data_IF_162098141160
#
_entry.id   IF_162098141160
#
_cell.length_a   1.000
_cell.length_b   1.000
_cell.length_c   1.000
_cell.angle_alpha   90.00
_cell.angle_beta   90.00
_cell.angle_gamma   90.00
#
_symmetry.space_group_name_H-M   'P 1'
#
loop_
_entity.id
_entity.type
_entity.pdbx_description
1 polymer ?
#
# COMPACT_ATOMS: atom_id res chain seq x y z
N UNK A 1 6.05 -42.66 -48.36
CA UNK A 1 4.66 -42.50 -47.87
C UNK A 1 4.61 -42.80 -46.80
N UNK A 2 4.28 -41.64 -46.05
CA UNK A 2 3.43 -40.55 -45.41
C UNK A 2 2.33 -41.78 -44.84
N UNK A 3 1.93 -40.92 -43.43
CA UNK A 3 1.38 -40.17 -43.31
C UNK A 3 1.96 -39.09 -41.56
N UNK A 4 2.18 -38.29 -41.71
CA UNK A 4 1.16 -36.91 -41.10
C UNK A 4 0.27 -36.96 -40.35
N UNK A 5 0.35 -36.54 -39.03
CA UNK A 5 -0.38 -36.72 -38.13
C UNK A 5 -0.16 -35.39 -37.96
N UNK A 6 -0.42 -34.34 -38.14
CA UNK A 6 -0.71 -32.86 -37.99
C UNK A 6 -1.70 -32.81 -36.71
N UNK A 7 -1.07 -31.93 -35.69
CA UNK A 7 -1.60 -31.32 -34.45
C UNK A 7 -1.91 -30.02 -34.39
N UNK A 8 -3.46 -29.73 -35.21
CA UNK A 8 -3.47 -28.32 -35.34
C UNK A 8 -4.83 -27.80 -33.92
N UNK A 9 -4.03 -27.10 -32.97
CA UNK A 9 -5.22 -26.55 -32.35
C UNK A 9 -4.58 -25.42 -31.44
N UNK A 10 -4.23 -24.01 -32.01
CA UNK A 10 -3.77 -22.85 -31.76
C UNK A 10 -5.17 -22.29 -30.69
N UNK A 11 -4.94 -22.67 -29.52
CA UNK A 11 -5.62 -21.80 -28.57
C UNK A 11 -5.45 -20.73 -27.63
N UNK A 12 -5.46 -19.48 -28.92
CA UNK A 12 -5.51 -18.17 -28.61
C UNK A 12 -5.09 -17.32 -27.45
N UNK A 13 -3.72 -16.69 -26.98
CA UNK A 13 -3.38 -16.57 -25.82
C UNK A 13 -3.75 -14.99 -26.58
N UNK A 14 -4.61 -14.52 -25.76
CA UNK A 14 -5.66 -13.03 -25.44
C UNK A 14 -4.22 -12.15 -25.93
N UNK A 15 -4.15 -11.39 -26.95
CA UNK A 15 -2.97 -10.52 -27.24
C UNK A 15 -3.17 -9.37 -26.36
N UNK A 16 -2.56 -9.24 -25.23
CA UNK A 16 -2.09 -8.04 -24.42
C UNK A 16 -0.66 -7.77 -25.11
N UNK A 17 -0.17 -6.94 -25.77
CA UNK A 17 1.12 -6.20 -25.99
C UNK A 17 1.34 -5.98 -24.87
N UNK A 18 2.46 -6.97 -24.65
CA UNK A 18 3.26 -6.67 -23.72
C UNK A 18 4.01 -5.43 -23.24
N UNK A 19 4.10 -4.58 -22.27
CA UNK A 19 4.43 -3.44 -21.98
C UNK A 19 5.86 -3.14 -22.17
N UNK A 20 6.68 -2.59 -22.97
CA UNK A 20 8.03 -2.35 -23.25
C UNK A 20 8.58 -1.89 -21.69
N UNK A 21 9.49 -2.78 -21.44
CA UNK A 21 10.05 -2.91 -20.39
C UNK A 21 10.51 -1.58 -19.83
N UNK A 22 11.62 -1.30 -20.61
CA UNK A 22 11.61 0.56 -21.03
C UNK A 22 10.83 1.72 -20.28
N UNK A 23 9.63 1.48 -21.05
CA UNK A 23 8.75 2.27 -20.49
C UNK A 23 7.84 2.13 -18.89
N UNK A 24 7.90 0.79 -18.67
CA UNK A 24 7.96 0.36 -17.16
C UNK A 24 8.80 1.06 -16.44
N UNK A 25 10.25 0.85 -16.69
CA UNK A 25 11.08 1.23 -15.59
C UNK A 25 10.81 2.41 -16.03
N UNK A 26 10.13 3.41 -16.97
CA UNK A 26 10.39 4.93 -16.84
C UNK A 26 9.44 5.63 -16.05
N UNK A 27 8.12 4.91 -16.03
CA UNK A 27 7.10 5.27 -15.09
C UNK A 27 7.63 4.75 -13.79
N UNK A 28 8.47 3.66 -13.38
CA UNK A 28 8.81 3.37 -12.30
C UNK A 28 9.77 4.23 -11.33
N UNK A 29 10.92 4.63 -12.21
CA UNK A 29 12.16 5.33 -11.79
C UNK A 29 12.06 6.68 -12.30
N UNK A 30 11.00 7.17 -13.28
CA UNK A 30 10.92 8.75 -13.30
C UNK A 30 10.62 9.31 -12.43
N UNK A 31 9.60 9.09 -11.50
CA UNK A 31 9.33 10.16 -10.53
C UNK A 31 10.89 10.40 -9.64
N UNK A 32 11.12 9.29 -8.43
CA UNK A 32 12.70 9.07 -8.90
C UNK A 32 13.44 10.40 -9.16
N UNK A 33 13.97 10.25 -10.44
CA UNK A 33 14.97 10.79 -10.45
C UNK A 33 14.07 12.38 -11.06
N UNK A 34 13.27 12.74 -10.98
CA UNK A 34 12.35 14.44 -10.79
C UNK A 34 13.12 14.82 -9.31
N UNK A 35 12.96 13.62 -8.26
CA UNK A 35 13.66 13.87 -6.94
C UNK A 35 14.45 14.60 -6.58
N UNK A 36 15.38 13.54 -7.57
CA UNK A 36 16.93 13.52 -7.01
C UNK A 36 17.68 14.81 -7.32
N UNK A 37 16.80 15.06 -8.84
CA UNK A 37 17.34 16.43 -9.71
C UNK A 37 16.68 17.88 -8.90
N UNK A 38 15.40 17.85 -8.48
CA UNK A 38 15.01 18.46 -7.70
C UNK A 38 15.82 19.05 -6.52
N UNK A 39 15.81 18.20 -5.73
CA UNK A 39 16.58 18.61 -4.64
C UNK A 39 17.96 18.93 -4.69
N UNK A 40 18.53 18.46 -5.56
CA UNK A 40 19.86 19.01 -5.73
C UNK A 40 19.98 20.59 -6.02
N UNK A 41 18.75 20.97 -6.64
CA UNK A 41 19.03 22.26 -7.51
C UNK A 41 18.05 23.09 -6.31
N UNK A 42 16.95 22.63 -5.65
CA UNK A 42 15.70 23.65 -5.37
C UNK A 42 15.66 23.67 -3.61
N UNK A 43 16.17 22.19 -3.40
CA UNK A 43 16.06 21.61 -1.66
C UNK A 43 15.09 20.79 -1.90
N UNK A 44 14.79 20.02 -0.53
CA UNK A 44 14.28 19.41 -0.26
C UNK A 44 12.51 18.94 -0.78
N UNK A 45 11.71 20.79 0.14
CA UNK A 45 10.74 20.99 -0.39
C UNK A 45 9.86 21.19 -1.58
N UNK A 46 10.46 21.96 -2.69
CA UNK A 46 10.42 22.09 -4.23
C UNK A 46 10.52 20.79 -4.64
N UNK A 47 11.50 19.69 -4.58
CA UNK A 47 11.48 18.70 -4.90
C UNK A 47 10.27 17.57 -4.43
N UNK A 48 10.30 17.71 -3.61
CA UNK A 48 9.01 16.55 -3.12
C UNK A 48 7.85 17.45 -3.52
N UNK A 49 7.37 18.47 -4.17
CA UNK A 49 6.49 18.71 -4.77
C UNK A 49 6.42 18.16 -5.98
N UNK A 50 7.74 18.36 -6.75
CA UNK A 50 8.14 18.13 -8.52
C UNK A 50 8.19 16.48 -8.39
N UNK A 51 7.83 15.33 -7.42
CA UNK A 51 8.18 14.75 -6.83
C UNK A 51 6.57 13.97 -6.88
N UNK A 52 6.08 14.46 -6.15
CA UNK A 52 4.63 14.13 -6.30
C UNK A 52 3.56 14.48 -7.46
N UNK A 53 4.00 15.01 -8.63
CA UNK A 53 3.59 15.59 -9.55
C UNK A 53 3.71 14.92 -10.51
N UNK A 54 5.20 14.47 -10.31
CA UNK A 54 5.48 13.53 -11.54
C UNK A 54 5.29 12.12 -11.15
N UNK A 55 5.11 11.46 -10.28
CA UNK A 55 3.92 10.37 -9.37
C UNK A 55 2.53 10.45 -10.13
N UNK A 56 2.08 11.16 -10.05
CA UNK A 56 0.86 11.49 -9.86
C UNK A 56 0.23 10.98 -12.27
N UNK A 57 1.73 12.23 -12.50
CA UNK A 57 1.27 11.95 -13.89
C UNK A 57 1.79 10.35 -14.49
N UNK A 58 2.91 10.24 -13.64
CA UNK A 58 3.35 8.87 -14.58
C UNK A 58 2.14 7.10 -13.81
N UNK A 59 1.53 7.84 -12.93
CA UNK A 59 0.39 6.55 -12.55
C UNK A 59 -0.72 6.88 -13.38
N UNK A 60 -1.22 8.14 -13.75
CA UNK A 60 -1.94 8.78 -14.82
C UNK A 60 -1.53 8.08 -15.96
N UNK A 61 -0.76 8.20 -16.82
CA UNK A 61 -0.13 7.30 -17.63
C UNK A 61 0.08 6.11 -18.24
N UNK A 62 0.31 5.30 -17.15
CA UNK A 62 0.14 3.89 -16.69
C UNK A 62 -0.59 3.42 -16.88
N UNK A 63 -1.97 4.01 -16.40
CA UNK A 63 -3.39 4.01 -16.56
C UNK A 63 -4.25 3.81 -17.55
N UNK A 64 -4.04 4.66 -18.28
CA UNK A 64 -3.90 5.46 -19.94
C UNK A 64 -3.52 4.29 -20.74
N UNK A 65 -2.46 3.61 -20.74
CA UNK A 65 -1.27 3.15 -21.51
C UNK A 65 -1.35 1.37 -21.23
N UNK A 66 -1.55 0.80 -19.86
CA UNK A 66 -1.23 -0.32 -19.74
C UNK A 66 -2.63 -0.53 -19.61
N UNK A 67 -3.58 0.24 -18.44
CA UNK A 67 -4.88 -0.65 -17.69
C UNK A 67 -3.98 -1.90 -16.32
N UNK A 68 -3.11 -1.25 -16.26
CA UNK A 68 -2.78 -1.99 -14.84
C UNK A 68 -1.55 -0.84 -14.15
N UNK A 69 -2.22 -0.63 -13.29
CA UNK A 69 -1.45 -0.21 -12.65
C UNK A 69 -0.30 -0.64 -11.56
N UNK A 70 1.09 -0.68 -11.55
CA UNK A 70 1.66 -1.18 -10.46
C UNK A 70 1.35 -0.39 -9.32
N UNK A 71 0.76 -1.73 -8.06
CA UNK A 71 0.06 -1.76 -7.30
C UNK A 71 1.49 -1.02 -5.94
N UNK A 72 2.32 -1.52 -6.24
CA UNK A 72 3.35 -0.20 -5.05
C UNK A 72 3.56 0.54 -5.49
N UNK A 73 4.00 1.37 -6.10
CA UNK A 73 4.13 2.59 -7.06
C UNK A 73 3.16 3.86 -6.95
N UNK A 74 1.69 2.54 -6.72
CA UNK A 74 0.22 3.20 -6.57
C UNK A 74 0.09 3.59 -5.45
N UNK A 75 0.80 2.65 -4.06
CA UNK A 75 0.24 2.64 -3.02
C UNK A 75 1.64 3.46 -2.50
N UNK A 76 2.43 3.58 -2.85
CA UNK A 76 3.75 4.63 -2.54
C UNK A 76 3.24 6.02 -2.85
N UNK A 77 2.56 6.10 -4.71
CA UNK A 77 2.13 7.36 -5.17
C UNK A 77 1.37 8.11 -3.74
N UNK A 78 0.39 7.03 -3.72
CA UNK A 78 -0.87 7.76 -2.68
C UNK A 78 -0.20 8.26 -1.22
N UNK A 79 0.81 7.49 -0.95
CA UNK A 79 1.43 8.01 0.31
C UNK A 79 2.34 9.08 0.31
N UNK A 80 2.82 9.58 -1.01
CA UNK A 80 3.51 10.91 -1.23
C UNK A 80 2.68 11.92 -1.71
N UNK A 81 1.34 11.79 -2.33
CA UNK A 81 0.48 12.92 -2.43
C UNK A 81 -0.08 13.08 -1.16
N UNK A 82 -0.62 12.13 -0.01
CA UNK A 82 -0.89 12.46 0.92
C UNK A 82 -0.69 12.95 2.16
N UNK A 83 1.36 12.55 1.85
CA UNK A 83 1.97 13.08 3.29
C UNK A 83 2.53 14.30 2.70
N UNK A 84 3.25 13.87 1.51
CA UNK A 84 3.69 15.18 0.61
C UNK A 84 3.01 16.52 0.53
N UNK A 85 1.79 16.68 0.06
CA UNK A 85 0.53 17.88 0.12
C UNK A 85 0.52 18.20 1.27
N UNK A 86 0.33 17.21 2.17
CA UNK A 86 0.15 17.42 3.91
C UNK A 86 1.49 18.45 4.20
N UNK A 87 2.79 17.78 3.83
CA UNK A 87 3.65 18.63 4.23
C UNK A 87 3.85 20.23 3.86
N UNK A 88 3.89 20.48 2.90
CA UNK A 88 3.76 21.46 1.92
C UNK A 88 3.12 22.79 2.93
N UNK A 89 1.60 22.42 3.37
CA UNK A 89 0.75 22.86 3.74
C UNK A 89 0.08 23.98 4.94
N UNK A 90 1.10 23.25 5.99
CA UNK A 90 0.96 23.56 7.41
C UNK A 90 2.34 23.67 8.66
N UNK A 91 2.70 24.70 8.82
CA UNK A 91 3.22 24.65 10.35
C UNK A 91 2.66 25.32 11.47
N UNK A 92 2.06 24.15 11.69
CA UNK A 92 1.09 24.67 13.27
C UNK A 92 1.15 23.59 14.29
N UNK A 93 1.23 23.36 15.38
CA UNK A 93 1.03 22.24 16.38
C UNK A 93 0.19 21.34 16.34
N UNK A 94 -1.14 22.01 16.34
CA UNK A 94 -2.49 21.05 15.65
C UNK A 94 -2.06 20.48 14.97
N UNK A 95 -1.04 20.26 13.81
CA UNK A 95 -1.21 19.58 12.67
C UNK A 95 -0.28 18.20 12.75
N UNK A 96 1.05 18.88 13.96
CA UNK A 96 1.44 17.48 14.53
C UNK A 96 0.72 16.32 15.24
N UNK A 97 -0.71 16.32 15.13
CA UNK A 97 -1.33 15.59 15.95
C UNK A 97 -2.83 15.33 15.41
N UNK A 98 -2.79 16.09 14.01
CA UNK A 98 -3.71 15.26 13.01
C UNK A 98 -3.05 14.08 12.05
N UNK A 99 -1.71 14.33 11.79
CA UNK A 99 -0.52 13.47 11.21
C UNK A 99 -1.07 12.40 11.41
N UNK A 100 -0.99 11.87 12.36
CA UNK A 100 -1.53 10.21 12.61
C UNK A 100 -2.92 10.24 12.26
N UNK A 101 -3.68 10.55 12.62
CA UNK A 101 -5.15 10.58 12.24
C UNK A 101 -5.40 10.17 10.84
N UNK A 102 -5.45 11.29 9.65
CA UNK A 102 -5.70 11.41 8.27
C UNK A 102 -4.38 10.44 7.89
N UNK A 103 -3.64 9.60 8.27
CA UNK A 103 -2.76 8.64 7.67
C UNK A 103 -3.40 7.60 8.49
N UNK A 104 -3.89 7.19 9.21
CA UNK A 104 -4.41 5.61 9.46
C UNK A 104 -5.48 5.57 9.26
N UNK A 105 -6.47 6.80 8.99
CA UNK A 105 -7.92 6.90 8.17
C UNK A 105 -7.33 6.43 6.72
N UNK A 106 -6.53 6.99 5.83
CA UNK A 106 -6.64 6.76 4.58
C UNK A 106 -5.78 5.30 4.42
N UNK A 107 -4.86 4.79 5.26
CA UNK A 107 -4.61 3.53 5.29
C UNK A 107 -6.06 2.57 5.21
N UNK A 108 -6.86 2.49 6.80
CA UNK A 108 -7.78 1.65 6.39
C UNK A 108 -8.96 2.07 5.51
N UNK A 109 -9.37 3.38 4.77
CA UNK A 109 -10.13 3.45 3.96
C UNK A 109 -9.34 2.91 2.70
N UNK A 110 -8.33 2.84 2.30
CA UNK A 110 -7.68 2.22 1.17
C UNK A 110 -7.63 0.31 1.27
N UNK A 111 -7.76 -0.14 2.92
CA UNK A 111 -7.65 -1.52 2.97
C UNK A 111 -9.60 -1.61 3.04
N UNK A 112 -10.65 -1.46 3.21
CA UNK A 112 -11.90 -1.51 3.44
C UNK A 112 -11.73 -1.27 1.49
N UNK A 113 -11.97 -0.41 0.74
CA UNK A 113 -11.72 -0.35 -0.89
C UNK A 113 -11.57 -1.08 -1.66
N UNK A 114 -10.01 -1.90 -0.92
CA UNK A 114 -9.69 -3.07 -1.11
C UNK A 114 -10.36 -4.77 -1.18
N UNK A 115 -10.87 -4.35 0.08
CA UNK A 115 -11.53 -5.69 0.18
C UNK A 115 -13.09 -5.55 -0.63
N UNK A 116 -13.89 -4.15 -0.89
CA UNK A 116 -14.85 -4.44 -1.42
C UNK A 116 -14.78 -4.44 -2.99
N UNK A 117 -13.30 -4.50 -3.10
CA UNK A 117 -12.92 -4.52 -5.25
C UNK A 117 -12.52 -5.85 -5.06
N UNK A 118 -12.32 -7.19 -3.68
CA UNK A 118 -11.98 -8.54 -3.73
C UNK A 118 -10.75 -8.43 -4.08
N UNK A 119 -9.61 -7.20 -4.03
CA UNK A 119 -8.83 -7.16 -4.54
C UNK A 119 -7.45 -6.95 -3.09
N UNK A 120 -6.96 -8.06 -2.71
CA UNK A 120 -6.04 -7.68 -1.51
C UNK A 120 -4.59 -7.46 -1.56
N UNK A 121 -4.79 -5.62 -1.52
CA UNK A 121 -3.38 -4.92 -1.60
C UNK A 121 -2.52 -5.38 -0.61
N UNK A 122 -2.61 -6.08 1.23
CA UNK A 122 -1.22 -6.72 1.30
C UNK A 122 -1.31 -7.91 0.95
N UNK A 123 -1.85 -8.65 0.06
CA UNK A 123 -1.61 -9.49 -0.97
C UNK A 123 -0.63 -9.43 -1.68
N UNK A 124 -0.87 -8.07 -2.37
CA UNK A 124 0.13 -7.68 -3.13
C UNK A 124 1.51 -6.95 -2.67
N UNK A 125 1.73 -6.81 -1.55
CA UNK A 125 2.60 -5.74 -1.05
C UNK A 125 3.44 -6.98 -0.49
N UNK A 126 2.65 -7.75 0.27
CA UNK A 126 3.41 -8.85 0.87
C UNK A 126 3.40 -10.30 0.38
N UNK A 127 2.98 -10.45 -0.40
CA UNK A 127 3.05 -11.72 -1.27
C UNK A 127 4.43 -12.50 -1.12
N UNK A 128 5.50 -11.57 -1.62
CA UNK A 128 6.85 -11.89 -1.86
C UNK A 128 7.10 -12.67 -0.40
N UNK A 129 6.60 -12.21 1.12
CA UNK A 129 6.95 -12.07 2.24
C UNK A 129 6.41 -13.38 2.62
N UNK A 130 5.25 -13.66 2.65
CA UNK A 130 4.54 -14.69 3.26
C UNK A 130 3.64 -15.34 2.49
N UNK A 131 3.53 -16.84 2.28
CA UNK A 131 2.18 -17.31 1.25
C UNK A 131 1.12 -17.93 2.17
N UNK A 132 0.00 -17.37 2.19
CA UNK A 132 -1.30 -17.15 2.70
C UNK A 132 -2.88 -17.76 1.69
N UNK A 133 -3.52 -18.68 1.99
CA UNK A 133 -4.42 -18.77 1.16
C UNK A 133 -5.52 -17.60 1.30
N UNK A 134 -6.09 -17.29 -0.41
CA UNK A 134 -6.73 -16.12 -0.20
C UNK A 134 -7.80 -15.58 1.19
N UNK A 135 -8.59 -16.72 1.27
CA UNK A 135 -9.02 -16.30 2.75
C UNK A 135 -7.89 -15.83 3.67
N UNK A 136 -6.77 -16.28 4.05
CA UNK A 136 -6.18 -15.85 5.08
C UNK A 136 -5.46 -14.40 4.52
N UNK A 137 -5.42 -13.91 3.62
CA UNK A 137 -5.38 -12.60 2.66
C UNK A 137 -6.59 -11.32 3.20
N UNK A 138 -7.55 -11.96 3.24
CA UNK A 138 -9.39 -11.20 2.97
C UNK A 138 -8.89 -11.26 4.72
N UNK A 139 -9.10 -12.31 5.32
CA UNK A 139 -9.13 -12.13 7.30
C UNK A 139 -8.00 -10.97 7.40
N UNK A 140 -6.89 -11.10 6.99
CA UNK A 140 -5.80 -10.41 7.24
C UNK A 140 -5.85 -9.06 7.28
N UNK A 141 -6.52 -8.59 5.92
CA UNK A 141 -6.51 -7.57 5.14
C UNK A 141 -7.91 -6.35 5.92
N UNK A 142 -8.61 -7.29 6.42
CA UNK A 142 -9.75 -6.85 7.40
C UNK A 142 -9.45 -6.53 8.55
N UNK A 143 -8.55 -6.87 9.60
CA UNK A 143 -7.81 -7.05 10.77
C UNK A 143 -6.99 -5.96 10.93
N UNK A 144 -5.99 -5.79 9.76
CA UNK A 144 -5.28 -4.40 9.40
C UNK A 144 -6.27 -3.25 9.46
N UNK A 145 -7.44 -3.18 8.23
CA UNK A 145 -8.18 -1.90 8.10
C UNK A 145 -8.80 -1.53 9.72
N UNK A 146 -9.47 -2.60 10.40
CA UNK A 146 -10.29 -2.31 11.60
C UNK A 146 -8.98 -1.92 12.78
N UNK A 147 -7.65 -2.41 12.43
CA UNK A 147 -6.57 -1.71 13.80
C UNK A 147 -6.06 -0.35 13.17
N UNK A 148 -5.98 -0.09 12.21
CA UNK A 148 -5.85 1.76 11.55
C UNK A 148 -6.71 2.17 11.49
N UNK A 149 -8.34 1.53 11.70
CA UNK A 149 -9.43 2.83 12.51
C UNK A 149 -9.61 2.70 13.78
N UNK A 150 -9.08 1.92 14.63
CA UNK A 150 -9.13 2.04 15.73
C UNK A 150 -7.56 2.84 16.34
N UNK A 151 -6.49 2.99 15.79
CA UNK A 151 -5.53 3.76 15.80
C UNK A 151 -6.00 5.60 15.13
N UNK A 152 -6.76 5.34 14.45
CA UNK A 152 -7.42 6.77 13.85
C UNK A 152 -8.21 7.43 15.26
N UNK A 153 -8.97 6.36 15.31
CA UNK A 153 -9.91 6.53 16.77
C UNK A 153 -9.24 7.09 17.95
N UNK A 154 -8.60 6.29 18.50
CA UNK A 154 -7.89 6.72 19.60
C UNK A 154 -6.72 7.95 19.04
N UNK A 155 -6.09 8.18 18.50
CA UNK A 155 -4.84 9.41 18.28
C UNK A 155 -6.52 10.39 18.13
N UNK A 156 -7.42 10.56 17.59
CA UNK A 156 -8.63 11.51 17.77
C UNK A 156 -9.24 12.06 18.88
N UNK A 157 -9.54 10.99 19.77
CA UNK A 157 -9.62 11.01 21.66
C UNK A 157 -8.66 11.54 22.55
N UNK A 158 -7.42 10.82 22.06
CA UNK A 158 -6.48 11.60 22.57
C UNK A 158 -5.84 12.84 22.05
N UNK A 159 -5.48 13.48 21.39
CA UNK A 159 -5.23 14.59 21.36
C UNK A 159 -6.16 15.94 21.14
N UNK A 160 -7.43 15.62 21.28
CA UNK A 160 -8.47 16.22 21.50
C UNK A 160 -8.89 16.34 22.95
N UNK A 161 -8.70 15.56 24.10
CA UNK A 161 -9.07 15.47 25.50
C UNK A 161 -7.44 15.30 26.32
N UNK A 162 -7.00 15.10 25.84
CA UNK A 162 -5.23 15.15 26.54
C UNK A 162 -4.31 16.66 25.86
N UNK A 163 -3.41 16.99 26.68
CA UNK A 163 -2.33 17.65 26.61
C UNK A 163 -1.28 17.15 25.72
N UNK A 164 -0.48 18.15 24.82
CA UNK A 164 0.58 17.35 24.02
C UNK A 164 1.36 16.78 24.88
N UNK A 165 1.87 16.76 25.91
CA UNK A 165 2.70 15.87 26.62
C UNK A 165 2.38 14.76 26.90
N UNK A 166 1.01 14.44 27.39
CA UNK A 166 0.02 13.41 27.39
C UNK A 166 -0.02 12.34 25.88
N UNK A 167 -0.23 13.10 25.12
CA UNK A 167 -0.43 12.74 23.44
C UNK A 167 0.95 12.38 23.28
N UNK A 168 1.84 12.84 23.34
CA UNK A 168 3.14 12.19 23.31
C UNK A 168 3.34 10.91 23.80
N UNK A 169 3.37 10.77 25.07
CA UNK A 169 3.82 9.48 25.82
C UNK A 169 2.63 8.57 25.67
N UNK A 170 1.20 8.77 25.20
CA UNK A 170 0.80 7.57 24.73
C UNK A 170 1.36 7.77 23.26
N UNK A 171 1.58 8.02 22.44
CA UNK A 171 2.07 7.66 20.83
C UNK A 171 3.41 6.81 21.25
N UNK A 172 4.28 7.31 22.02
CA UNK A 172 5.50 6.32 22.17
C UNK A 172 5.31 4.91 23.12
N UNK A 173 4.98 5.50 24.27
CA UNK A 173 4.02 4.03 25.07
C UNK A 173 3.07 3.40 25.11
N UNK A 174 2.06 4.15 24.38
CA UNK A 174 0.52 3.69 24.21
C UNK A 174 0.33 2.75 23.10
N UNK A 175 0.66 3.30 21.53
CA UNK A 175 1.19 2.54 20.24
C UNK A 175 2.06 1.46 20.28
N UNK A 176 2.95 1.36 21.34
CA UNK A 176 3.71 0.23 21.17
C UNK A 176 3.18 -0.94 21.50
N UNK A 177 2.41 -1.03 23.16
CA UNK A 177 1.92 -2.20 23.66
C UNK A 177 0.64 -2.36 22.86
N UNK A 178 0.00 -1.71 22.09
CA UNK A 178 -0.83 -1.97 21.26
C UNK A 178 -0.74 -2.70 20.05
N UNK A 179 0.19 -2.46 19.29
CA UNK A 179 0.85 -2.99 18.16
C UNK A 179 1.42 -4.27 18.25
N UNK A 180 1.75 -4.91 19.66
CA UNK A 180 2.29 -5.70 20.34
C UNK A 180 0.96 -6.88 20.63
N UNK A 181 0.41 -5.89 20.98
CA UNK A 181 -1.11 -7.32 21.14
C UNK A 181 -1.94 -7.19 19.73
N UNK A 182 -1.87 -6.46 18.71
CA UNK A 182 -2.67 -6.92 17.74
C UNK A 182 -1.27 -7.58 17.03
N UNK A 183 -0.39 -7.84 16.67
CA UNK A 183 0.80 -8.75 16.33
C UNK A 183 0.67 -9.90 16.77
N UNK A 184 0.42 -10.38 18.05
CA UNK A 184 0.09 -11.78 18.62
C UNK A 184 -1.31 -12.30 18.48
N UNK A 185 -2.39 -11.14 17.59
CA UNK A 185 -3.57 -11.18 16.93
C UNK A 185 -3.31 -12.18 15.49
N UNK A 186 -2.18 -11.78 15.16
CA UNK A 186 -1.93 -12.33 13.83
C UNK A 186 -1.00 -13.36 13.23
N UNK A 187 -0.49 -13.58 14.78
CA UNK A 187 0.52 -14.61 14.83
C UNK A 187 -0.44 -16.14 14.47
N UNK A 188 -1.74 -16.53 14.85
CA UNK A 188 -2.48 -17.33 15.21
C UNK A 188 -3.33 -17.59 13.51
N UNK A 189 -3.25 -16.98 13.27
CA UNK A 189 -3.86 -16.19 11.74
C UNK A 189 -2.25 -16.80 10.49
N UNK A 190 -2.03 -16.09 10.71
CA UNK A 190 -0.48 -16.26 9.78
C UNK A 190 -0.32 -18.10 9.79
N UNK A 191 -0.68 -18.77 11.19
CA UNK A 191 0.31 -20.19 11.08
C UNK A 191 -1.19 -20.63 10.58
N UNK A 192 -2.38 -20.68 10.84
CA UNK A 192 -3.32 -21.46 10.71
C UNK A 192 -3.83 -21.44 8.92
N UNK A 193 -3.55 -20.05 8.55
CA UNK A 193 -3.82 -19.80 6.83
C UNK A 193 -2.44 -20.42 5.68
N UNK A 194 -1.55 -21.06 6.35
CA UNK A 194 -0.07 -21.09 5.60
C UNK A 194 -0.46 -22.54 4.95
N UNK A 195 -0.18 -22.37 3.50
CA UNK A 195 -0.68 -23.21 2.48
C UNK A 195 -0.36 -25.33 3.10
N UNK A 196 0.40 -24.90 3.68
CA UNK A 196 0.99 -26.51 3.99
C UNK A 196 -0.23 -27.27 5.40
N UNK A 197 -0.89 -26.27 6.23
CA UNK A 197 -1.84 -26.57 7.17
C UNK A 197 -2.77 -27.14 6.74
N UNK A 198 -3.36 -26.13 5.78
CA UNK A 198 -5.07 -26.33 5.20
C UNK A 198 -4.54 -28.15 4.13
N UNK A 199 -3.44 -28.69 3.52
CA UNK A 199 -3.47 -29.63 2.72
C UNK A 199 -3.69 -30.59 4.18
N UNK A 200 -2.82 -30.41 5.27
CA UNK A 200 -2.98 -31.79 6.58
C UNK A 200 -4.55 -31.57 7.25
N UNK A 201 -5.66 -30.31 7.00
CA UNK A 201 -6.64 -30.84 7.75
C UNK A 201 -7.85 -31.21 6.72
N UNK A 202 -7.60 -31.21 5.49
CA UNK A 202 -8.48 -31.84 4.66
C UNK A 202 -8.10 -33.46 3.87
N UNK A 203 -7.22 -33.61 4.40
CA UNK A 203 -6.98 -35.53 4.53
C UNK A 203 -6.97 -36.32 5.94
#
# INVERSE_FOLDING_TARGET
>A
MSTEGQQPAEAASSGKKPMNQWLKLLLEVGPLVVFFVGNNKYGIIPATGAFIVATVVALSASWLIARKVPALPLISGIFVIGFGGLTVLLEDDLFIKLKPTIVNALFAAVLFVSLGLKRNVLKIVFDAAFHLTDEGWRKLTWRWAWFFCLLAVLNEIVWRSFDTDTWVQFKVFGIMPLTILFSLTLVPLLSKYHPENEAKAQG
#
